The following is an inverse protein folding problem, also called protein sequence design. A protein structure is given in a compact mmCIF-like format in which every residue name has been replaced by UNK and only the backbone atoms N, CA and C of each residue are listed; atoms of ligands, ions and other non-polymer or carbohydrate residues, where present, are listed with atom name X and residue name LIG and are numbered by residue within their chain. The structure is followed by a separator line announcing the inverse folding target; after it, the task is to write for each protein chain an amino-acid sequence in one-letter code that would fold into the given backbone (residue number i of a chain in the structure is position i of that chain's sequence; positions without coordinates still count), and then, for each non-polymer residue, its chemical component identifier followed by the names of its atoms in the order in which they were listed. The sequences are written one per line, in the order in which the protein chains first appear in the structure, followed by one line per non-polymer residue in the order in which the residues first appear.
data_IF_453975857904
#
_entry.id   IF_453975857904
#
_cell.length_a   1.000
_cell.length_b   1.000
_cell.length_c   1.000
_cell.angle_alpha   90.00
_cell.angle_beta   90.00
_cell.angle_gamma   90.00
#
_symmetry.space_group_name_H-M   'P 1'
#
loop_
_entity.id
_entity.type
_entity.pdbx_description
1 polymer ?
#
# COMPACT_ATOMS: atom_id res chain seq x y z
N UNK A 1 -0.23 1.63 -20.61
CA UNK A 1 0.81 2.32 -19.88
C UNK A 1 1.76 3.22 -19.75
N UNK A 2 2.04 3.88 -19.41
CA UNK A 2 3.05 5.02 -18.86
C UNK A 2 4.01 4.45 -17.54
N UNK A 3 5.17 4.76 -17.41
CA UNK A 3 5.48 4.05 -15.86
C UNK A 3 6.52 5.28 -15.76
N UNK A 4 6.13 5.95 -14.09
CA UNK A 4 6.83 7.40 -13.96
C UNK A 4 7.92 7.01 -12.44
N UNK A 5 9.31 6.44 -11.92
CA UNK A 5 9.92 6.07 -11.30
C UNK A 5 10.44 7.14 -10.71
N UNK A 6 9.80 6.99 -9.11
CA UNK A 6 10.31 8.39 -8.34
C UNK A 6 11.32 7.29 -7.23
N UNK A 7 12.93 7.75 -7.50
CA UNK A 7 14.03 7.34 -6.82
C UNK A 7 14.39 8.14 -6.06
N UNK A 8 14.00 7.85 -4.20
CA UNK A 8 14.60 8.60 -3.66
C UNK A 8 15.85 8.62 -2.80
N UNK A 9 17.00 9.30 -2.98
CA UNK A 9 18.35 9.70 -2.46
C UNK A 9 18.53 9.29 -0.96
N UNK A 10 19.89 9.72 -0.56
CA UNK A 10 19.97 10.07 0.62
C UNK A 10 18.89 11.56 1.11
N UNK A 11 18.57 10.92 2.86
CA UNK A 11 17.73 12.06 3.04
C UNK A 11 16.58 11.33 4.01
N UNK A 12 16.01 12.06 4.98
CA UNK A 12 14.39 12.41 5.55
C UNK A 12 13.38 13.06 5.27
N UNK A 13 12.46 13.46 5.82
CA UNK A 13 11.70 14.32 5.85
C UNK A 13 12.36 15.63 6.91
N UNK A 14 12.94 14.90 7.98
CA UNK A 14 13.64 16.06 8.64
C UNK A 14 15.05 17.17 7.91
N UNK A 15 15.44 16.30 7.08
CA UNK A 15 16.81 17.04 6.32
C UNK A 15 16.32 17.03 4.73
N UNK A 16 15.09 16.97 4.21
CA UNK A 16 15.16 16.85 3.00
C UNK A 16 15.48 16.03 2.09
N UNK A 17 15.06 15.68 0.83
CA UNK A 17 16.20 14.62 -0.07
C UNK A 17 16.43 15.75 -1.22
N UNK A 18 18.20 15.51 -1.64
CA UNK A 18 18.85 16.36 -2.46
C UNK A 18 18.72 15.97 -3.98
N UNK A 19 19.09 14.30 -3.63
CA UNK A 19 19.12 13.73 -5.19
C UNK A 19 17.75 12.75 -5.20
N UNK A 20 16.60 13.42 -5.98
CA UNK A 20 15.28 12.60 -6.19
C UNK A 20 15.85 11.87 -7.80
N UNK A 21 15.79 10.87 -8.06
CA UNK A 21 16.05 10.79 -10.01
C UNK A 21 14.64 10.36 -10.33
N UNK A 22 14.20 10.93 -11.37
CA UNK A 22 12.58 10.49 -11.86
C UNK A 22 12.80 9.92 -13.45
N UNK A 23 12.27 8.61 -13.75
CA UNK A 23 12.34 7.79 -14.71
C UNK A 23 11.45 8.05 -15.84
N UNK A 24 10.95 8.34 -16.59
CA UNK A 24 9.99 7.90 -17.48
C UNK A 24 10.15 6.73 -18.50
N UNK A 25 9.00 6.07 -18.75
CA UNK A 25 9.08 5.08 -19.77
C UNK A 25 7.92 4.58 -19.85
N UNK A 26 7.93 4.46 -21.17
CA UNK A 26 6.70 3.86 -22.61
C UNK A 26 7.09 3.17 -22.89
N UNK A 27 5.47 2.03 -22.77
CA UNK A 27 6.04 0.94 -24.00
C UNK A 27 7.52 0.05 -23.42
N UNK A 28 7.78 -0.24 -22.57
CA UNK A 28 9.19 -0.71 -22.27
C UNK A 28 10.52 0.30 -22.89
N UNK A 29 10.49 1.46 -23.37
CA UNK A 29 11.44 2.45 -23.60
C UNK A 29 11.75 3.54 -22.86
N UNK A 30 12.77 3.63 -22.06
CA UNK A 30 13.09 5.01 -21.25
C UNK A 30 13.17 6.10 -22.04
N UNK A 31 12.12 6.99 -21.98
CA UNK A 31 12.15 8.36 -22.63
C UNK A 31 12.63 9.26 -22.00
N UNK A 32 13.34 9.22 -21.06
CA UNK A 32 14.12 10.38 -20.50
C UNK A 32 14.29 10.03 -18.75
N UNK A 33 14.98 10.66 -17.91
CA UNK A 33 15.30 11.08 -16.58
C UNK A 33 15.45 12.38 -16.56
N UNK A 34 15.06 12.55 -14.94
CA UNK A 34 14.75 14.19 -14.51
C UNK A 34 15.33 14.06 -13.19
N UNK A 35 16.35 15.00 -12.47
CA UNK A 35 16.58 15.45 -11.34
C UNK A 35 16.00 16.22 -10.67
N UNK A 36 15.97 16.39 -9.44
CA UNK A 36 15.33 17.07 -8.27
C UNK A 36 15.49 16.73 -6.97
N UNK A 37 14.93 18.14 -6.14
CA UNK A 37 15.14 18.02 -4.64
C UNK A 37 13.45 17.96 -4.00
N UNK A 38 13.32 17.64 -3.17
CA UNK A 38 12.63 17.73 -2.15
C UNK A 38 12.89 18.62 -0.38
N UNK A 39 12.53 19.54 -0.31
CA UNK A 39 12.91 20.29 0.78
C UNK A 39 12.64 19.34 2.09
N UNK A 40 13.22 19.55 3.63
CA UNK A 40 12.43 19.44 4.46
C UNK A 40 11.18 19.52 5.17
N UNK A 41 10.37 18.64 5.03
CA UNK A 41 9.29 18.36 5.60
C UNK A 41 8.94 17.72 7.08
N UNK A 42 9.15 18.40 8.34
CA UNK A 42 9.44 18.03 9.36
C UNK A 42 7.71 17.79 10.22
N UNK A 43 6.89 18.60 9.67
CA UNK A 43 5.34 18.67 10.24
C UNK A 43 4.86 17.52 9.94
N UNK A 44 5.26 16.57 8.71
CA UNK A 44 4.47 15.82 7.68
C UNK A 44 4.57 14.52 8.49
N UNK A 45 5.49 13.44 9.10
CA UNK A 45 5.60 12.62 10.75
C UNK A 45 4.39 12.99 11.32
N UNK A 46 4.70 14.27 12.11
CA UNK A 46 3.32 14.57 13.15
C UNK A 46 2.22 14.34 12.40
N UNK A 47 1.54 15.12 11.30
CA UNK A 47 0.34 15.31 10.64
C UNK A 47 0.29 13.52 10.18
N UNK A 48 0.96 12.46 9.91
CA UNK A 48 0.78 11.23 9.60
C UNK A 48 0.53 10.21 11.05
N UNK A 49 1.05 10.86 12.22
CA UNK A 49 0.84 10.75 13.34
C UNK A 49 0.01 10.54 13.75
N UNK A 50 -1.16 11.98 13.67
CA UNK A 50 -2.08 12.76 14.45
C UNK A 50 -3.29 11.71 13.28
N UNK A 51 -3.43 11.39 12.16
CA UNK A 51 -4.28 10.79 11.39
C UNK A 51 -4.27 9.33 11.76
N UNK A 52 -3.18 9.04 11.55
CA UNK A 52 -2.58 7.39 12.29
C UNK A 52 -4.35 7.23 13.33
N UNK A 53 -3.72 8.06 14.32
CA UNK A 53 -4.13 7.98 15.51
C UNK A 53 -5.76 8.13 15.56
N UNK A 54 -6.35 9.07 14.91
CA UNK A 54 -7.42 9.00 14.41
C UNK A 54 -8.62 7.74 13.86
N UNK A 55 -7.54 7.54 13.16
CA UNK A 55 -7.80 6.29 11.80
C UNK A 55 -7.97 5.15 13.07
N UNK A 56 -7.12 4.70 13.55
CA UNK A 56 -6.96 3.11 14.67
C UNK A 56 -8.05 3.77 15.67
N UNK A 57 -8.31 4.76 16.03
CA UNK A 57 -9.78 5.08 17.00
C UNK A 57 -10.96 4.35 16.56
N UNK A 58 -11.08 5.21 14.84
CA UNK A 58 -11.93 5.08 14.26
C UNK A 58 -12.67 3.61 13.97
N UNK A 59 -11.45 2.74 13.54
CA UNK A 59 -11.65 1.04 13.45
C UNK A 59 -12.09 0.83 14.35
N UNK A 60 -11.48 1.07 15.55
CA UNK A 60 -11.63 0.42 17.36
C UNK A 60 -12.97 0.50 17.54
N UNK A 61 -13.51 1.82 17.27
CA UNK A 61 -15.07 2.05 17.80
C UNK A 61 -15.99 1.48 16.61
N UNK A 62 -15.51 1.49 15.11
CA UNK A 62 -16.50 0.65 14.20
C UNK A 62 -16.39 -1.09 14.89
N UNK A 63 -15.39 -1.38 15.43
CA UNK A 63 -15.07 -2.83 15.29
C UNK A 63 -16.14 -3.02 17.40
N UNK A 64 -16.00 -1.93 17.71
CA UNK A 64 -17.04 -1.55 19.54
C UNK A 64 -18.27 -1.86 19.09
N UNK A 65 -19.02 -0.65 18.03
CA UNK A 65 -20.35 -1.05 17.80
C UNK A 65 -21.02 -2.48 17.39
N UNK A 66 -19.86 -2.56 16.34
CA UNK A 66 -20.25 -4.10 15.43
C UNK A 66 -20.55 -5.20 17.03
N UNK A 67 -20.02 -5.23 18.26
CA UNK A 67 -19.95 -5.49 19.25
C UNK A 67 -20.99 -5.68 20.11
N UNK A 68 -22.13 -5.15 19.69
CA UNK A 68 -23.09 -4.49 20.81
C UNK A 68 -23.14 -3.23 21.94
N UNK A 69 -21.57 -2.60 21.95
CA UNK A 69 -21.31 -2.44 23.04
C UNK A 69 -21.52 -0.94 22.60
N UNK A 70 -22.94 -0.78 22.56
CA UNK A 70 -23.57 0.93 22.07
C UNK A 70 -23.00 1.46 23.71
N UNK A 71 -22.15 3.30 22.98
CA UNK A 71 -21.63 3.92 24.16
C UNK A 71 -20.56 4.47 24.25
N UNK A 72 -19.61 3.67 23.84
CA UNK A 72 -18.43 4.45 23.99
C UNK A 72 -17.60 5.00 22.58
N UNK A 73 -17.46 6.84 23.46
CA UNK A 73 -16.49 7.43 22.80
C UNK A 73 -15.52 7.38 21.84
N UNK A 74 -15.16 7.35 20.32
CA UNK A 74 -13.99 7.71 19.74
C UNK A 74 -12.85 7.89 20.66
N UNK A 75 -11.91 7.32 21.31
CA UNK A 75 -10.83 7.94 22.27
C UNK A 75 -9.33 7.56 21.59
N UNK A 76 -8.35 7.91 20.73
CA UNK A 76 -6.92 7.48 20.61
C UNK A 76 -6.55 7.72 22.06
N UNK A 77 -5.48 7.25 22.19
CA UNK A 77 -4.15 7.14 23.37
C UNK A 77 -3.40 7.78 22.72
N UNK A 78 -2.60 8.90 22.74
CA UNK A 78 -1.11 9.44 22.98
C UNK A 78 -0.65 9.34 24.00
N UNK A 79 0.57 8.58 23.71
CA UNK A 79 1.48 8.58 24.76
C UNK A 79 2.32 9.85 25.09
N UNK A 80 2.33 10.69 25.62
CA UNK A 80 3.33 11.58 26.24
C UNK A 80 4.07 11.43 27.24
N UNK A 81 5.17 12.38 27.01
CA UNK A 81 6.21 12.37 28.33
C UNK A 81 6.06 12.23 29.51
N UNK A 82 4.37 12.87 30.14
CA UNK A 82 4.28 13.08 31.64
C UNK A 82 2.89 12.35 31.49
N UNK A 83 2.24 11.43 30.85
CA UNK A 83 0.63 11.15 31.32
C UNK A 83 0.04 10.62 29.86
N UNK A 84 -0.92 9.64 29.94
CA UNK A 84 -1.57 9.41 29.70
C UNK A 84 -2.81 10.41 28.97
N UNK A 85 -2.74 10.95 28.10
CA UNK A 85 -3.99 12.09 27.58
C UNK A 85 -4.69 11.38 26.81
N UNK A 86 -6.02 11.56 27.29
CA UNK A 86 -7.40 11.07 26.74
C UNK A 86 -7.73 11.72 25.73
N UNK A 87 -7.25 11.93 24.29
CA UNK A 87 -7.86 13.11 23.27
C UNK A 87 -8.95 12.40 22.91
N UNK A 88 -10.55 12.93 22.83
CA UNK A 88 -11.76 13.02 22.29
C UNK A 88 -11.87 13.48 21.02
N UNK A 89 -11.82 12.61 19.77
CA UNK A 89 -12.29 13.15 18.27
C UNK A 89 -13.40 13.20 18.36
N UNK A 90 -13.70 14.66 17.60
CA UNK A 90 -15.27 14.88 17.13
C UNK A 90 -14.70 14.81 15.64
N UNK A 91 -16.07 14.10 14.62
CA UNK A 91 -16.05 14.03 13.26
C UNK A 91 -15.38 15.15 12.62
N UNK A 92 -15.80 16.30 13.48
CA UNK A 92 -14.84 17.60 12.68
C UNK A 92 -13.82 17.82 12.52
N UNK A 93 -13.22 17.66 13.88
CA UNK A 93 -11.51 17.35 13.82
C UNK A 93 -10.90 16.44 13.43
N UNK A 94 -12.00 14.97 12.96
CA UNK A 94 -10.99 13.99 12.38
C UNK A 94 -10.55 14.82 10.72
N UNK A 95 -12.10 15.44 10.33
CA UNK A 95 -11.71 15.96 8.57
C UNK A 95 -10.78 16.69 8.58
N UNK A 96 -10.53 17.66 9.56
CA UNK A 96 -9.62 18.82 9.86
C UNK A 96 -7.90 18.38 9.74
N UNK A 97 -7.85 17.16 10.43
CA UNK A 97 -6.52 16.32 10.58
C UNK A 97 -6.24 15.55 9.37
N UNK A 98 -7.40 14.84 8.62
CA UNK A 98 -7.26 14.46 7.33
C UNK A 98 -6.52 15.66 5.94
N UNK A 99 -7.63 16.56 6.47
CA UNK A 99 -7.27 17.95 5.62
C UNK A 99 -5.78 18.54 5.39
N UNK A 100 -5.32 18.34 6.72
CA UNK A 100 -4.15 18.71 7.20
C UNK A 100 -2.78 17.77 6.85
N UNK A 101 -3.13 16.47 6.58
CA UNK A 101 -2.38 15.81 6.11
C UNK A 101 -1.77 15.76 4.36
N UNK A 102 -3.27 15.77 4.27
CA UNK A 102 -3.42 16.07 2.52
C UNK A 102 -2.67 17.34 1.94
N UNK A 103 -3.19 18.55 2.46
CA UNK A 103 -2.62 19.92 2.23
C UNK A 103 -0.57 19.61 2.34
N UNK A 104 0.20 19.26 3.61
CA UNK A 104 1.09 18.92 3.85
C UNK A 104 1.81 18.55 3.23
N UNK A 105 1.15 16.99 2.25
CA UNK A 105 1.87 16.51 1.23
C UNK A 105 2.11 17.56 -0.15
N UNK A 106 0.63 17.93 -0.22
CA UNK A 106 0.97 18.74 -1.61
C UNK A 106 1.57 19.93 -1.75
N UNK A 107 1.85 20.45 -0.41
CA UNK A 107 2.28 21.97 -0.48
C UNK A 107 4.02 21.32 -0.73
N UNK A 108 4.13 20.14 -0.32
CA UNK A 108 5.60 19.43 -0.38
C UNK A 108 5.75 19.35 -1.75
N UNK A 109 5.09 18.72 -2.19
CA UNK A 109 5.36 18.49 -3.69
C UNK A 109 5.03 19.42 -4.68
N UNK A 110 4.65 20.64 -4.40
CA UNK A 110 4.50 21.34 -4.83
C UNK A 110 5.66 22.59 -4.35
N UNK A 111 6.81 22.31 -3.93
CA UNK A 111 7.69 23.36 -3.59
C UNK A 111 8.68 24.22 -4.69
N UNK A 112 8.97 24.73 -4.99
CA UNK A 112 9.74 25.32 -6.24
C UNK A 112 11.10 24.78 -6.56
N UNK A 113 11.29 23.70 -5.45
CA UNK A 113 12.64 23.02 -5.61
C UNK A 113 12.38 21.65 -6.29
N UNK A 114 11.10 21.34 -6.47
CA UNK A 114 10.85 20.45 -6.39
C UNK A 114 10.02 20.64 -7.94
N UNK A 115 9.65 21.73 -8.47
CA UNK A 115 8.85 22.39 -9.60
C UNK A 115 9.31 21.72 -10.80
N UNK A 116 10.68 21.87 -11.33
CA UNK A 116 11.11 20.90 -12.42
C UNK A 116 11.11 19.56 -12.64
N UNK A 117 10.64 18.46 -11.59
CA UNK A 117 10.90 17.39 -11.64
C UNK A 117 9.13 17.30 -11.75
N UNK A 118 8.27 18.20 -11.04
CA UNK A 118 6.59 18.27 -11.13
C UNK A 118 6.25 18.24 -12.70
N UNK A 119 6.69 19.86 -12.83
CA UNK A 119 6.40 20.05 -14.61
C UNK A 119 6.75 19.10 -15.47
N UNK A 120 8.07 18.35 -15.92
CA UNK A 120 8.56 17.06 -16.19
C UNK A 120 7.17 15.72 -16.57
N UNK A 121 7.10 15.93 -15.47
CA UNK A 121 5.44 14.09 -14.45
C UNK A 121 4.32 14.76 -15.37
N UNK A 122 4.03 16.09 -15.57
CA UNK A 122 2.87 16.90 -16.25
C UNK A 122 2.87 17.24 -17.67
N UNK A 123 4.15 17.00 -18.13
CA UNK A 123 4.31 17.10 -19.69
C UNK A 123 4.56 15.63 -20.30
N UNK A 124 4.17 15.03 -19.47
CA UNK A 124 5.04 13.26 -20.40
C UNK A 124 3.82 12.58 -19.54
N UNK A 125 2.78 13.12 -18.98
CA UNK A 125 1.70 12.52 -19.26
C UNK A 125 0.13 13.41 -19.79
N UNK A 126 -0.61 12.53 -20.04
CA UNK A 126 -2.15 12.99 -20.52
C UNK A 126 -3.04 12.35 -19.38
N UNK A 127 -3.86 13.20 -19.57
CA UNK A 127 -5.58 12.70 -18.60
C UNK A 127 -5.84 11.49 -18.22
N UNK A 128 -5.51 11.03 -19.82
CA UNK A 128 -6.18 9.06 -20.10
C UNK A 128 -5.35 8.51 -20.53
N UNK A 129 -4.33 8.91 -19.53
CA UNK A 129 -3.18 7.96 -19.88
C UNK A 129 -3.15 6.89 -18.61
N UNK A 130 -3.18 5.73 -19.18
CA UNK A 130 -3.03 4.64 -17.17
C UNK A 130 -1.92 4.72 -16.86
N UNK A 131 -1.52 5.25 -15.85
CA UNK A 131 -0.14 5.68 -15.39
C UNK A 131 0.35 4.91 -13.92
N UNK A 132 1.12 4.14 -14.08
CA UNK A 132 1.59 4.02 -12.87
C UNK A 132 2.94 4.84 -12.24
N UNK A 133 2.94 4.98 -11.41
CA UNK A 133 3.84 5.70 -10.71
C UNK A 133 4.17 4.62 -8.92
N UNK A 134 5.65 5.00 -9.47
CA UNK A 134 6.55 3.92 -9.03
C UNK A 134 7.59 4.89 -7.58
N UNK A 135 6.93 4.42 -6.61
CA UNK A 135 7.92 5.53 -5.37
C UNK A 135 8.85 4.18 -4.74
N UNK A 136 10.33 4.63 -5.15
CA UNK A 136 11.17 3.48 -4.84
C UNK A 136 12.05 4.76 -3.78
N UNK A 137 12.08 3.64 -2.38
CA UNK A 137 12.68 5.11 -1.46
C UNK A 137 12.80 3.79 -0.90
N UNK A 138 14.04 4.11 0.52
CA UNK A 138 14.74 2.83 1.68
C UNK A 138 14.32 3.92 3.06
N UNK A 139 13.56 5.51 2.74
CA UNK A 139 13.10 5.99 3.77
C UNK A 139 11.70 5.32 4.57
N UNK A 140 11.76 4.83 5.54
CA UNK A 140 10.54 4.01 6.52
C UNK A 140 9.28 4.81 6.71
N UNK A 141 9.38 6.38 6.84
CA UNK A 141 8.43 7.00 7.17
C UNK A 141 7.96 7.63 5.42
N UNK A 142 8.29 7.38 4.44
CA UNK A 142 8.38 7.79 3.03
C UNK A 142 7.38 6.61 2.41
N UNK A 143 7.20 5.37 3.14
CA UNK A 143 6.51 4.60 2.32
C UNK A 143 5.25 4.37 3.23
N UNK A 144 4.59 5.51 4.19
CA UNK A 144 3.85 5.33 5.11
C UNK A 144 2.71 7.00 4.80
N UNK A 145 3.46 7.39 3.71
CA UNK A 145 2.40 8.77 2.91
C UNK A 145 1.38 8.04 2.46
N UNK A 146 0.24 8.56 2.62
CA UNK A 146 -0.55 8.10 1.61
C UNK A 146 -0.60 9.15 0.14
N UNK A 147 0.13 8.47 -0.47
CA UNK A 147 0.59 8.89 -2.14
C UNK A 147 -0.46 9.43 -2.56
N UNK A 148 -1.59 8.83 -2.75
CA UNK A 148 -3.08 9.02 -3.52
C UNK A 148 -3.68 9.92 -3.12
N UNK A 149 -3.11 10.72 -2.05
CA UNK A 149 -3.61 12.45 -1.67
C UNK A 149 -2.74 13.07 -2.77
N UNK A 150 -1.58 12.38 -3.32
CA UNK A 150 -1.28 14.11 -4.31
C UNK A 150 -1.99 14.04 -5.19
N UNK A 151 -1.94 15.82 -5.45
CA UNK A 151 -3.34 16.31 -6.90
C UNK A 151 -2.87 15.87 -8.03
N UNK A 152 -1.84 15.45 -8.16
CA UNK A 152 -1.32 14.27 -9.50
C UNK A 152 -2.60 13.43 -9.82
N UNK A 153 -3.21 12.93 -8.84
CA UNK A 153 -4.46 12.08 -8.94
C UNK A 153 -5.45 12.24 -9.37
N UNK A 154 -5.92 13.21 -8.79
CA UNK A 154 -7.35 14.04 -9.44
C UNK A 154 -7.23 14.12 -11.20
N UNK A 155 -5.95 14.64 -11.24
CA UNK A 155 -5.72 14.94 -12.91
C UNK A 155 -5.68 13.80 -13.78
N UNK A 156 -5.25 12.80 -12.85
CA UNK A 156 -5.12 11.40 -13.87
C UNK A 156 -5.50 10.12 -12.97
N UNK A 157 -7.01 9.99 -13.13
CA UNK A 157 -7.87 8.89 -12.83
C UNK A 157 -7.23 7.91 -13.29
N UNK A 158 -6.56 7.50 -13.80
CA UNK A 158 -6.15 6.13 -14.02
C UNK A 158 -4.58 5.93 -14.04
N UNK A 159 -4.26 6.83 -13.18
CA UNK A 159 -3.14 6.51 -12.18
C UNK A 159 -3.15 5.85 -11.23
N UNK A 160 -1.89 5.03 -10.97
CA UNK A 160 -2.18 4.04 -9.65
C UNK A 160 -0.83 4.27 -9.38
N UNK A 161 -0.37 4.39 -7.81
CA UNK A 161 1.04 4.43 -6.95
C UNK A 161 1.18 3.10 -6.18
N UNK A 162 2.42 2.48 -6.29
CA UNK A 162 3.08 1.62 -5.97
C UNK A 162 4.13 1.91 -5.17
N UNK A 163 4.61 1.39 -3.84
CA UNK A 163 5.69 1.67 -3.58
C UNK A 163 6.78 0.45 -3.60
N UNK A 164 8.12 0.56 -3.81
CA UNK A 164 8.94 -0.58 -4.22
C UNK A 164 10.29 -0.20 -3.51
N UNK A 165 11.09 -1.89 -3.17
CA UNK A 165 11.98 -1.42 -2.37
C UNK A 165 12.93 -1.51 -3.42
N UNK A 166 14.19 -0.64 -3.00
CA UNK A 166 15.38 -0.01 -4.24
C UNK A 166 15.61 -1.54 -4.73
N UNK A 167 16.10 -1.52 -6.58
CA UNK A 167 16.71 -2.86 -6.89
C UNK A 167 15.38 -3.03 -7.41
N UNK A 168 13.92 -2.45 -7.49
CA UNK A 168 12.82 -3.23 -8.31
C UNK A 168 12.96 -3.22 -10.11
N UNK A 169 13.10 -4.26 -10.90
CA UNK A 169 12.75 -4.06 -12.36
C UNK A 169 11.74 -4.64 -12.34
N UNK A 170 10.60 -3.36 -13.11
CA UNK A 170 9.36 -4.49 -13.63
C UNK A 170 10.12 -5.26 -14.72
N UNK A 171 10.18 -6.44 -14.47
CA UNK A 171 10.52 -7.31 -15.65
C UNK A 171 8.98 -7.83 -15.97
N UNK A 172 9.40 -7.30 -17.37
CA UNK A 172 7.90 -8.09 -18.47
C UNK A 172 8.15 -9.27 -18.46
N UNK A 173 7.74 -9.96 -17.34
CA UNK A 173 6.86 -11.78 -17.26
C UNK A 173 6.15 -11.57 -18.04
N UNK A 174 5.69 -11.80 -19.22
CA UNK A 174 4.22 -11.95 -19.74
C UNK A 174 3.81 -12.90 -18.81
N UNK A 175 2.91 -12.62 -18.35
CA UNK A 175 1.50 -13.15 -18.15
C UNK A 175 1.52 -15.25 -18.34
N UNK A 176 1.10 -15.43 -17.38
CA UNK A 176 1.40 -17.23 -17.61
C UNK A 176 0.89 -17.51 -18.69
N UNK A 177 1.09 -17.40 -20.33
CA UNK A 177 0.23 -18.06 -21.36
C UNK A 177 -1.10 -17.19 -21.51
N UNK A 178 -1.34 -16.58 -23.03
CA UNK A 178 -2.95 -15.89 -22.80
C UNK A 178 -3.52 -16.70 -22.81
N UNK A 179 -4.43 -16.64 -22.02
CA UNK A 179 -5.68 -16.96 -21.47
C UNK A 179 -6.38 -16.58 -20.13
N UNK A 180 -5.64 -16.50 -19.26
CA UNK A 180 -6.57 -16.50 -17.41
C UNK A 180 -5.47 -16.34 -16.78
N UNK A 181 -5.90 -14.78 -15.78
CA UNK A 181 -5.67 -14.40 -14.38
C UNK A 181 -5.45 -15.63 -13.83
N UNK A 182 -4.48 -15.76 -12.64
CA UNK A 182 -5.00 -16.76 -12.10
C UNK A 182 -4.63 -16.57 -10.49
N UNK A 183 -5.61 -16.63 -9.69
CA UNK A 183 -5.87 -15.52 -8.20
C UNK A 183 -5.91 -16.87 -7.60
N UNK A 184 -5.01 -16.59 -6.14
CA UNK A 184 -5.05 -17.49 -5.17
C UNK A 184 -5.84 -16.85 -4.24
N UNK A 185 -6.69 -17.13 -3.68
CA UNK A 185 -6.99 -16.31 -2.48
C UNK A 185 -7.12 -17.36 -1.57
N UNK A 186 -6.26 -16.71 0.05
CA UNK A 186 -6.49 -17.04 0.95
C UNK A 186 -6.86 -16.26 1.48
N UNK A 187 -8.46 -17.11 2.16
CA UNK A 187 -9.12 -16.74 3.44
C UNK A 187 -8.49 -16.82 4.98
N UNK A 188 -8.32 -15.78 5.40
CA UNK A 188 -8.40 -16.40 7.46
C UNK A 188 -9.28 -16.11 7.88
N UNK A 189 -9.01 -15.59 8.91
CA UNK A 189 -10.01 -15.23 10.03
C UNK A 189 -11.25 -13.96 9.81
N UNK A 190 -11.98 -14.40 8.85
CA UNK A 190 -12.96 -13.64 8.59
C UNK A 190 -13.97 -13.20 9.57
N UNK A 191 -13.87 -13.46 10.67
CA UNK A 191 -14.79 -13.09 11.77
C UNK A 191 -15.41 -11.31 11.49
N UNK A 192 -16.59 -11.37 11.36
CA UNK A 192 -17.01 -9.71 10.79
C UNK A 192 -16.25 -9.29 9.59
N UNK A 193 -15.72 -9.46 8.88
CA UNK A 193 -15.73 -9.47 7.54
C UNK A 193 -16.54 -10.13 6.75
N UNK A 194 -17.01 -9.48 5.88
CA UNK A 194 -18.31 -9.95 4.67
C UNK A 194 -17.39 -10.34 3.29
N UNK A 195 -16.82 -11.61 3.48
CA UNK A 195 -15.89 -11.98 2.33
C UNK A 195 -16.39 -12.22 1.03
N UNK A 196 -18.32 -13.07 1.00
CA UNK A 196 -18.43 -12.98 -0.24
C UNK A 196 -18.45 -12.64 -0.80
N UNK A 197 -19.03 -10.74 -0.90
CA UNK A 197 -19.26 -9.90 -1.69
C UNK A 197 -17.86 -10.06 -2.79
N UNK A 198 -16.83 -9.87 -1.76
CA UNK A 198 -15.25 -9.84 -2.69
C UNK A 198 -14.94 -10.67 -3.65
N UNK A 199 -15.45 -11.71 -3.17
CA UNK A 199 -14.74 -12.94 -3.80
C UNK A 199 -16.03 -13.03 -4.77
N UNK A 200 -16.95 -13.02 -4.84
CA UNK A 200 -18.52 -12.98 -6.09
C UNK A 200 -17.86 -12.08 -7.01
N UNK A 201 -17.56 -10.72 -6.63
CA UNK A 201 -17.06 -10.07 -7.74
C UNK A 201 -15.73 -10.73 -8.25
N UNK A 202 -14.74 -10.87 -8.04
CA UNK A 202 -13.41 -11.46 -8.27
C UNK A 202 -13.91 -12.63 -9.12
N UNK A 203 -14.74 -13.92 -9.02
CA UNK A 203 -15.70 -14.54 -9.47
C UNK A 203 -16.16 -14.55 -10.92
N UNK A 204 -16.75 -13.18 -10.68
CA UNK A 204 -17.29 -12.53 -12.10
C UNK A 204 -16.42 -12.13 -13.53
N UNK A 205 -15.51 -11.57 -12.64
CA UNK A 205 -14.70 -10.96 -13.55
C UNK A 205 -14.31 -12.53 -15.11
N UNK A 206 -14.55 -12.20 -16.22
CA UNK A 206 -14.33 -12.43 -17.60
C UNK A 206 -12.49 -13.10 -17.24
N UNK A 207 -12.16 -14.28 -17.84
CA UNK A 207 -10.72 -14.75 -17.84
C UNK A 207 -9.76 -14.29 -16.92
N UNK A 208 -10.73 -14.94 -15.35
CA UNK A 208 -10.27 -14.87 -14.32
C UNK A 208 -10.23 -16.67 -13.76
N UNK A 209 -9.03 -16.79 -13.27
CA UNK A 209 -9.25 -18.41 -12.25
C UNK A 209 -8.92 -17.86 -10.51
N UNK A 210 -10.03 -17.84 -10.19
CA UNK A 210 -9.85 -17.99 -8.53
C UNK A 210 -10.00 -19.01 -7.81
N UNK A 211 -8.80 -18.94 -7.01
CA UNK A 211 -8.70 -20.36 -6.39
C UNK A 211 -8.83 -20.29 -4.84
N UNK A 212 -10.03 -20.52 -3.91
CA UNK A 212 -9.97 -20.35 -2.60
C UNK A 212 -9.57 -21.19 -1.49
N UNK A 213 -8.76 -20.38 -1.13
CA UNK A 213 -7.72 -21.47 0.23
C UNK A 213 -8.62 -20.96 1.28
N UNK A 214 -9.64 -21.91 2.47
CA UNK A 214 -10.10 -21.31 3.16
C UNK A 214 -9.50 -21.48 4.91
N UNK A 215 -9.20 -20.80 5.47
CA UNK A 215 -8.31 -20.87 6.96
C UNK A 215 -6.91 -22.09 6.59
N UNK A 216 -6.21 -22.03 5.64
CA UNK A 216 -5.13 -23.22 5.16
C UNK A 216 -4.31 -23.06 6.31
N UNK A 217 -3.73 -24.33 6.66
CA UNK A 217 -2.45 -24.03 7.45
C UNK A 217 -1.42 -23.69 6.81
N UNK A 218 0.06 -23.44 7.41
CA UNK A 218 0.96 -22.19 7.10
C UNK A 218 1.47 -22.93 5.64
N UNK A 219 1.18 -25.18 5.76
CA UNK A 219 2.23 -25.96 5.20
C UNK A 219 1.32 -25.98 3.95
N UNK A 220 -0.20 -25.74 3.61
CA UNK A 220 -1.13 -25.60 2.53
C UNK A 220 -1.20 -24.14 1.70
N UNK A 221 -0.73 -23.38 2.01
CA UNK A 221 -0.52 -22.12 1.98
C UNK A 221 1.31 -21.87 1.14
N UNK A 222 2.21 -22.38 2.02
CA UNK A 222 3.76 -22.68 1.20
C UNK A 222 3.38 -24.30 -0.11
N UNK A 223 2.71 -24.92 -0.19
CA UNK A 223 2.86 -25.65 -0.54
C UNK A 223 1.90 -24.94 -2.14
N UNK A 224 0.58 -24.53 -2.00
CA UNK A 224 -0.52 -23.50 -2.87
C UNK A 224 0.83 -22.70 -3.69
N UNK A 225 1.45 -21.92 -3.04
CA UNK A 225 2.32 -20.88 -3.46
C UNK A 225 3.65 -21.79 -4.43
N UNK A 226 3.83 -23.29 -4.22
CA UNK A 226 5.02 -23.44 -4.80
C UNK A 226 4.50 -24.64 -5.98
N UNK A 227 3.07 -24.12 -6.25
CA UNK A 227 2.61 -24.94 -7.58
C UNK A 227 3.07 -24.13 -9.07
N UNK A 228 3.51 -25.06 -9.75
CA UNK A 228 4.13 -24.93 -10.56
C UNK A 228 3.90 -24.34 -12.41
N UNK A 229 2.10 -24.52 -12.25
CA UNK A 229 1.21 -23.61 -12.69
C UNK A 229 1.27 -22.03 -12.46
N UNK A 230 2.08 -21.69 -11.02
CA UNK A 230 2.23 -20.65 -11.01
C UNK A 230 0.98 -19.24 -10.70
N UNK A 231 0.74 -18.37 -9.89
CA UNK A 231 -0.07 -17.79 -9.73
C UNK A 231 0.16 -15.99 -10.11
N UNK A 232 -0.93 -15.02 -10.97
CA UNK A 232 -0.87 -13.86 -11.13
C UNK A 232 -1.10 -13.11 -10.12
N UNK A 233 -1.72 -13.20 -9.07
CA UNK A 233 -2.28 -12.74 -8.07
C UNK A 233 -2.51 -13.35 -6.84
N UNK A 234 -1.67 -13.15 -5.67
CA UNK A 234 -2.10 -12.83 -4.53
C UNK A 234 -2.97 -12.22 -3.46
N UNK A 235 -4.18 -12.84 -3.30
CA UNK A 235 -5.10 -11.84 -2.64
C UNK A 235 -5.27 -12.92 -1.29
N UNK A 236 -5.09 -11.65 0.25
CA UNK A 236 -5.56 -12.65 1.38
C UNK A 236 -6.93 -11.53 1.89
N UNK A 237 -8.02 -12.38 2.57
CA UNK A 237 -8.85 -11.71 3.37
C UNK A 237 -8.46 -12.11 4.90
N UNK A 238 -8.58 -11.06 5.57
CA UNK A 238 -8.67 -11.93 7.09
C UNK A 238 -7.80 -10.98 7.84
N UNK A 239 -8.16 -10.71 9.52
CA UNK A 239 -7.59 -10.07 10.51
C UNK A 239 -6.08 -10.10 10.27
N UNK A 240 -5.53 -9.01 9.73
CA UNK A 240 -4.01 -8.39 10.18
C UNK A 240 -3.34 -8.19 11.22
N UNK A 241 -2.35 -8.24 11.72
CA UNK A 241 -1.72 -7.28 13.12
C UNK A 241 -0.64 -6.67 12.60
N UNK A 242 -0.53 -5.35 12.07
CA UNK A 242 -0.33 -3.88 11.56
C UNK A 242 0.74 -3.43 12.40
N UNK A 243 0.40 -3.86 13.66
CA UNK A 243 1.60 -3.11 15.42
C UNK A 243 2.97 -4.07 15.15
N UNK A 244 2.89 -5.05 14.85
CA UNK A 244 4.27 -5.58 14.64
C UNK A 244 5.20 -5.31 13.31
N UNK A 245 6.41 -5.21 13.58
CA UNK A 245 7.28 -4.55 12.64
C UNK A 245 7.34 -5.52 11.63
N UNK A 246 6.80 -6.68 12.21
CA UNK A 246 7.20 -7.83 11.23
C UNK A 246 6.06 -8.92 10.45
N UNK A 247 5.07 -8.19 10.33
CA UNK A 247 3.72 -8.19 9.82
C UNK A 247 3.03 -9.55 9.59
N UNK A 248 1.79 -9.46 10.74
CA UNK A 248 0.90 -11.03 10.85
C UNK A 248 -0.21 -11.43 9.77
N UNK A 249 -0.50 -12.50 9.30
CA UNK A 249 -2.22 -12.88 8.79
C UNK A 249 -2.64 -13.69 9.86
N UNK A 250 -3.97 -13.52 10.32
CA UNK A 250 -4.52 -14.54 11.48
C UNK A 250 -5.22 -15.05 10.09
N UNK A 251 -5.09 -16.58 10.41
CA UNK A 251 -5.21 -17.59 9.27
C UNK A 251 -6.59 -18.46 10.30
N UNK A 252 -6.82 -17.82 11.52
CA UNK A 252 -7.86 -18.56 12.39
C UNK A 252 -7.65 -17.80 13.74
N UNK A 253 -8.98 -17.78 14.68
CA UNK A 253 -8.41 -17.37 15.72
C UNK A 253 -7.58 -17.08 17.20
N UNK A 254 -7.25 -18.59 17.07
CA UNK A 254 -5.81 -18.93 17.57
C UNK A 254 -4.49 -19.01 16.78
N UNK A 255 -4.54 -18.89 15.13
CA UNK A 255 -3.57 -18.75 14.34
C UNK A 255 -3.16 -17.79 13.71
N UNK A 256 -1.99 -17.14 13.87
CA UNK A 256 -1.14 -16.48 13.02
C UNK A 256 -0.03 -17.08 12.42
N UNK A 257 0.52 -16.23 11.15
CA UNK A 257 1.14 -17.02 10.27
C UNK A 257 2.22 -15.69 10.01
N UNK A 258 3.26 -16.02 10.58
CA UNK A 258 4.75 -14.50 9.78
C UNK A 258 4.69 -14.36 8.44
N UNK A 259 4.87 -13.22 8.27
CA UNK A 259 5.31 -13.06 6.32
C UNK A 259 6.39 -13.08 6.37
N UNK A 260 7.40 -13.19 7.25
CA UNK A 260 8.72 -14.25 7.22
C UNK A 260 8.63 -15.26 6.83
N UNK A 261 7.60 -16.11 7.27
CA UNK A 261 7.89 -17.54 7.16
C UNK A 261 7.53 -17.74 5.69
N UNK A 262 6.66 -17.13 5.03
CA UNK A 262 6.23 -17.64 4.01
C UNK A 262 7.00 -16.42 2.88
N UNK A 263 8.40 -16.45 3.24
CA UNK A 263 9.51 -15.66 2.16
C UNK A 263 9.48 -16.68 0.88
N UNK A 264 10.13 -17.61 1.53
CA UNK A 264 10.75 -18.88 0.66
C UNK A 264 9.75 -19.11 -0.76
N UNK A 265 8.37 -19.18 0.06
CA UNK A 265 7.51 -19.90 -0.71
C UNK A 265 7.01 -18.76 -1.89
N UNK A 266 6.71 -17.41 -1.55
CA UNK A 266 6.86 -16.19 -2.23
C UNK A 266 7.78 -16.04 -3.39
N UNK A 267 9.06 -16.39 -3.16
CA UNK A 267 9.85 -16.07 -3.58
C UNK A 267 10.15 -17.31 -5.23
N UNK A 268 9.62 -18.46 -4.59
CA UNK A 268 9.30 -19.24 -5.93
C UNK A 268 8.00 -19.18 -6.51
N UNK A 269 6.71 -18.42 -5.81
CA UNK A 269 5.96 -18.09 -6.48
C UNK A 269 5.87 -17.05 -7.61
N UNK A 270 6.58 -15.91 -7.27
CA UNK A 270 7.61 -15.19 -7.89
C UNK A 270 8.27 -15.63 -8.98
N UNK A 271 9.10 -16.61 -8.84
CA UNK A 271 9.94 -17.23 -9.68
C UNK A 271 8.83 -17.96 -11.26
N UNK A 272 7.62 -18.17 -10.45
CA UNK A 272 7.02 -18.86 -11.23
C UNK A 272 5.70 -18.13 -11.98
N UNK A 273 6.02 -16.59 -12.11
CA UNK A 273 4.89 -15.71 -12.74
C UNK A 273 4.12 -14.75 -11.42
N UNK A 274 3.97 -14.91 -10.31
CA UNK A 274 3.36 -13.91 -9.03
C UNK A 274 3.83 -12.52 -8.98
N UNK A 275 2.92 -11.82 -10.16
CA UNK A 275 3.34 -10.10 -10.02
C UNK A 275 2.61 -9.54 -9.00
N UNK A 276 1.74 -9.61 -8.44
CA UNK A 276 0.96 -9.08 -7.25
C UNK A 276 0.43 -9.74 -5.70
N UNK A 277 0.85 -9.23 -4.98
CA UNK A 277 0.49 -9.53 -3.76
C UNK A 277 -0.94 -8.59 -2.38
N UNK A 278 -1.75 -8.82 -2.67
CA UNK A 278 -2.74 -7.99 -1.55
C UNK A 278 -2.99 -8.75 -0.46
N UNK A 279 -2.55 -7.73 0.68
CA UNK A 279 -2.06 -8.17 2.02
C UNK A 279 -2.89 -6.92 3.15
N UNK A 280 -4.24 -6.86 3.00
CA UNK A 280 -4.81 -5.52 3.77
C UNK A 280 -4.69 -6.01 5.19
N UNK A 281 -4.26 -4.86 5.56
CA UNK A 281 -3.93 -5.14 7.45
C UNK A 281 -2.16 -5.46 7.60
N UNK A 282 -1.09 -5.55 6.22
CA UNK A 282 0.40 -5.07 6.72
C UNK A 282 0.36 -3.56 6.58
N UNK A 283 1.15 -2.96 7.33
CA UNK A 283 1.50 -1.42 7.23
C UNK A 283 1.88 -0.97 5.49
N UNK A 284 2.24 -1.64 4.29
CA UNK A 284 1.87 -1.34 3.21
C UNK A 284 0.88 -2.53 2.37
N UNK A 285 -0.49 -1.86 1.80
CA UNK A 285 -1.55 -2.91 1.70
C UNK A 285 -1.18 -3.39 0.50
N UNK A 286 -0.39 -3.27 -0.53
CA UNK A 286 -0.35 -3.72 -1.79
C UNK A 286 1.72 -3.76 -1.65
N UNK A 287 2.11 -5.45 -1.83
CA UNK A 287 3.55 -5.81 -1.95
C UNK A 287 3.68 -6.08 -3.17
N UNK A 288 4.14 -5.81 -4.28
CA UNK A 288 4.66 -6.13 -5.29
C UNK A 288 5.82 -7.32 -5.06
N UNK A 289 6.02 -7.85 -5.79
CA UNK A 289 6.90 -8.95 -5.71
C UNK A 289 7.47 -9.51 -6.69
N UNK A 290 8.75 -8.91 -7.26
CA UNK A 290 9.41 -8.63 -8.27
C UNK A 290 10.76 -7.87 -8.17
#
# INVERSE_FOLDING_TARGET
MKIISLRFGAGSLDTGFEDILVEFTNKSMTEGEKTGILPPAPEMPRNYEEWQLIYEATIAHSRNVRRNNIGRELRAKRKENNGRSKIKYSEKNSQEIRDNLERSINFWLASPEFRPVREAIYSFCNRDDEILLIINTKDKMLRKIPWHLWEFFDRHPQAEVILSRSGFTAKNKSLTEPGKVRILAIIGDIKNIPVDRDLAILNSIDDVELVESSQPTAQEICDRLREKQGWDILFYVGHGDANSEEGWLNIDEDKKLKISDLKSALSNAVANGLQFAFLPLVKDSILFLN
#
